data_IF_099061397628
#
_entry.id   IF_099061397628
#
_cell.length_a   1.000
_cell.length_b   1.000
_cell.length_c   1.000
_cell.angle_alpha   90.00
_cell.angle_beta   90.00
_cell.angle_gamma   90.00
#
_symmetry.space_group_name_H-M   'P 1'
#
loop_
_entity.id
_entity.type
_entity.pdbx_description
1 polymer ?
#
# COMPACT_ATOMS: atom_id res chain seq x y z
N UNK A 1 -19.96 -4.22 -64.14
CA UNK A 1 -20.86 -3.44 -62.98
C UNK A 1 -21.32 -4.34 -62.14
N UNK A 2 -21.03 -4.42 -60.84
CA UNK A 2 -21.45 -5.13 -60.03
C UNK A 2 -20.86 -4.48 -58.26
N UNK A 3 -21.35 -3.40 -57.55
CA UNK A 3 -20.95 -2.91 -56.26
C UNK A 3 -21.22 -4.03 -55.55
N UNK A 4 -20.30 -4.39 -54.65
CA UNK A 4 -20.03 -5.14 -53.12
C UNK A 4 -19.68 -3.55 -52.31
N UNK A 5 -21.14 -3.57 -51.54
CA UNK A 5 -21.53 -3.41 -50.10
C UNK A 5 -20.79 -4.14 -49.31
N UNK A 6 -19.56 -3.40 -48.55
CA UNK A 6 -19.15 -3.70 -47.27
C UNK A 6 -19.82 -3.31 -46.29
N UNK A 7 -21.09 -4.13 -45.53
CA UNK A 7 -21.66 -4.14 -44.72
C UNK A 7 -20.91 -3.69 -43.35
N UNK A 8 -20.35 -2.70 -43.11
CA UNK A 8 -19.57 -2.64 -41.59
C UNK A 8 -20.22 -2.94 -40.68
N UNK A 9 -20.23 -4.40 -40.00
CA UNK A 9 -21.24 -4.67 -38.53
C UNK A 9 -20.58 -4.10 -37.69
N UNK A 10 -21.51 -3.18 -36.91
CA UNK A 10 -21.00 -2.74 -35.71
C UNK A 10 -21.39 -3.84 -34.28
N UNK A 11 -19.99 -4.23 -34.52
CA UNK A 11 -19.26 -4.50 -33.04
C UNK A 11 -19.75 -3.78 -31.86
N UNK A 12 -20.96 -4.32 -31.40
CA UNK A 12 -21.62 -3.68 -30.35
C UNK A 12 -20.44 -4.43 -29.21
N UNK A 13 -20.07 -3.70 -28.49
CA UNK A 13 -19.05 -3.65 -27.52
C UNK A 13 -19.85 -3.96 -26.34
N UNK A 14 -20.53 -5.09 -26.22
CA UNK A 14 -20.99 -5.31 -24.47
C UNK A 14 -20.50 -5.50 -23.36
N UNK A 15 -19.77 -4.12 -23.15
CA UNK A 15 -19.48 -4.05 -22.07
C UNK A 15 -19.82 -4.58 -20.70
N UNK A 16 -19.73 -5.68 -21.02
CA UNK A 16 -20.15 -6.20 -19.28
C UNK A 16 -19.82 -5.39 -18.27
N UNK A 17 -20.71 -4.40 -17.77
CA UNK A 17 -20.10 -4.01 -16.58
C UNK A 17 -19.59 -5.03 -15.36
N UNK A 18 -18.50 -4.85 -15.67
CA UNK A 18 -17.61 -5.74 -14.36
C UNK A 18 -17.92 -4.64 -13.20
N UNK A 19 -19.16 -5.57 -12.36
CA UNK A 19 -19.85 -4.91 -10.71
C UNK A 19 -18.00 -5.14 -10.39
N UNK A 20 -17.63 -3.65 -10.17
CA UNK A 20 -16.74 -3.32 -8.96
C UNK A 20 -17.30 -3.99 -7.60
N UNK A 21 -16.10 -5.64 -7.65
CA UNK A 21 -17.19 -6.00 -6.65
C UNK A 21 -16.64 -5.29 -5.31
N UNK A 22 -16.59 -5.14 -4.16
CA UNK A 22 -16.80 -4.76 -2.53
C UNK A 22 -15.26 -5.13 -2.59
N UNK A 23 -14.29 -4.53 -2.43
CA UNK A 23 -12.73 -5.31 -1.31
C UNK A 23 -13.23 -6.00 -0.32
N UNK A 24 -14.33 -5.74 0.50
CA UNK A 24 -14.98 -6.37 1.61
C UNK A 24 -15.36 -7.78 1.44
N UNK A 25 -16.07 -7.84 0.20
CA UNK A 25 -16.57 -9.51 -0.40
C UNK A 25 -15.18 -10.06 -0.68
N UNK A 26 -14.42 -9.87 -1.44
CA UNK A 26 -13.20 -9.60 -1.80
C UNK A 26 -12.29 -10.61 -0.75
N UNK A 27 -11.92 -9.95 0.66
CA UNK A 27 -11.41 -10.37 1.60
C UNK A 27 -12.38 -11.35 2.20
N UNK A 28 -13.62 -11.08 2.80
CA UNK A 28 -14.45 -12.38 3.05
C UNK A 28 -14.08 -13.78 2.15
N UNK A 29 -13.94 -13.71 0.80
CA UNK A 29 -13.65 -14.66 0.48
C UNK A 29 -12.30 -15.21 0.22
N UNK A 30 -11.16 -14.61 0.98
CA UNK A 30 -10.22 -15.16 0.73
C UNK A 30 -10.07 -15.51 2.54
N UNK A 31 -10.65 -15.20 3.60
CA UNK A 31 -10.75 -15.96 4.91
C UNK A 31 -10.42 -17.13 4.67
N UNK A 32 -11.22 -18.04 4.60
CA UNK A 32 -11.55 -19.11 4.55
C UNK A 32 -10.30 -20.23 4.54
N UNK A 33 -8.96 -19.77 2.97
CA UNK A 33 -7.85 -20.17 2.71
C UNK A 33 -6.70 -19.97 3.59
N UNK A 34 -7.25 -18.33 4.35
CA UNK A 34 -6.18 -18.18 5.34
C UNK A 34 -6.54 -19.07 6.56
N UNK A 35 -7.60 -19.13 6.83
CA UNK A 35 -8.23 -20.07 7.79
C UNK A 35 -7.68 -21.58 8.12
N UNK A 36 -7.31 -22.31 7.00
CA UNK A 36 -6.69 -23.92 6.71
C UNK A 36 -5.55 -23.48 7.56
N UNK A 37 -4.43 -22.36 8.16
CA UNK A 37 -3.12 -21.74 8.56
C UNK A 37 -3.53 -21.15 9.87
N UNK A 38 -4.51 -21.37 10.32
CA UNK A 38 -5.20 -21.10 11.52
C UNK A 38 -4.11 -20.81 13.22
N UNK A 39 -3.47 -21.97 13.17
CA UNK A 39 -2.40 -21.69 14.11
C UNK A 39 -1.28 -20.53 13.74
N UNK A 40 -0.83 -20.84 12.45
CA UNK A 40 0.33 -19.93 12.40
C UNK A 40 -0.30 -18.37 12.49
N UNK A 41 -1.35 -18.14 11.65
CA UNK A 41 -2.28 -16.96 11.87
C UNK A 41 -1.90 -16.36 13.01
N UNK A 42 -2.64 -16.99 14.15
CA UNK A 42 -2.91 -16.96 15.48
C UNK A 42 -1.80 -16.45 16.62
N UNK A 43 -0.41 -17.01 15.91
CA UNK A 43 1.16 -17.09 16.57
C UNK A 43 1.59 -15.39 15.57
N UNK A 44 1.42 -15.66 14.52
CA UNK A 44 1.53 -14.17 13.69
C UNK A 44 1.08 -13.25 14.33
N UNK A 45 -0.25 -13.04 14.74
CA UNK A 45 -1.01 -11.98 15.34
C UNK A 45 -0.14 -11.60 16.46
N UNK A 46 -0.29 -12.59 17.07
CA UNK A 46 0.96 -12.99 18.39
C UNK A 46 1.89 -11.80 18.77
N UNK A 47 3.06 -12.26 17.78
CA UNK A 47 4.17 -11.98 17.39
C UNK A 47 3.55 -9.96 16.66
N UNK A 48 2.96 -9.95 16.20
CA UNK A 48 2.38 -8.66 15.78
C UNK A 48 2.43 -7.76 17.57
N UNK A 49 1.45 -7.74 18.20
CA UNK A 49 1.01 -7.04 19.22
C UNK A 49 2.18 -6.98 19.85
N UNK A 50 2.78 -8.32 20.31
CA UNK A 50 3.59 -8.39 20.93
C UNK A 50 4.96 -7.49 20.64
N UNK A 51 5.45 -7.36 19.17
CA UNK A 51 6.12 -6.34 18.18
C UNK A 51 5.23 -4.66 18.40
N UNK A 52 4.16 -4.38 18.50
CA UNK A 52 3.86 -3.10 18.45
C UNK A 52 3.53 -3.00 19.82
N UNK A 53 3.26 -3.56 21.27
CA UNK A 53 3.59 -3.22 22.32
C UNK A 53 5.02 -2.91 22.86
N UNK A 54 5.87 -4.01 22.44
CA UNK A 54 7.25 -3.75 22.41
C UNK A 54 7.41 -1.95 22.06
N UNK A 55 7.22 -1.96 20.85
CA UNK A 55 7.08 -0.78 20.26
C UNK A 55 6.76 1.09 20.61
N UNK A 56 5.95 0.81 21.33
CA UNK A 56 5.11 1.67 22.24
C UNK A 56 5.54 1.46 23.76
N UNK A 57 6.19 0.76 23.76
CA UNK A 57 7.12 0.84 25.30
C UNK A 57 8.64 1.16 25.33
N UNK A 58 8.96 1.40 24.05
CA UNK A 58 10.44 2.23 23.71
C UNK A 58 10.55 3.41 24.34
N UNK A 59 9.82 4.62 24.27
CA UNK A 59 9.55 5.62 24.51
C UNK A 59 9.22 6.15 26.34
N UNK A 60 8.38 4.46 26.89
CA UNK A 60 8.15 4.80 27.75
C UNK A 60 9.53 4.68 28.67
N UNK A 61 10.21 3.67 28.39
CA UNK A 61 11.22 3.42 28.96
C UNK A 61 12.44 4.43 28.96
N UNK A 62 12.61 4.84 27.43
CA UNK A 62 13.49 5.91 27.46
C UNK A 62 13.29 6.91 28.27
N UNK A 63 11.96 7.56 28.62
CA UNK A 63 11.69 9.13 29.59
C UNK A 63 12.13 8.56 30.73
N UNK A 64 12.06 6.92 31.68
CA UNK A 64 12.22 6.54 32.55
C UNK A 64 13.66 6.51 33.27
N UNK A 65 14.48 5.90 32.23
CA UNK A 65 15.98 6.10 31.76
C UNK A 65 16.39 7.84 31.97
N UNK A 66 15.84 8.24 31.63
CA UNK A 66 16.34 10.08 30.93
C UNK A 66 16.05 10.62 32.20
N UNK A 67 15.02 10.81 33.43
CA UNK A 67 14.51 10.76 34.00
C UNK A 67 15.27 10.49 35.39
N UNK A 68 16.10 9.29 35.29
CA UNK A 68 16.62 8.99 36.52
C UNK A 68 18.73 9.53 35.95
N UNK A 69 18.30 9.97 35.22
CA UNK A 69 20.16 10.21 34.37
C UNK A 69 20.01 11.50 34.90
N UNK A 70 19.44 12.69 34.68
CA UNK A 70 18.59 13.91 35.42
C UNK A 70 19.15 14.20 36.42
N UNK A 71 20.20 14.96 36.82
CA UNK A 71 20.99 15.51 37.98
C UNK A 71 19.82 16.11 38.82
N UNK A 72 19.82 15.51 39.79
CA UNK A 72 18.83 15.98 41.04
C UNK A 72 19.33 16.83 41.73
N UNK A 73 19.51 18.01 41.96
CA UNK A 73 19.37 19.52 42.51
C UNK A 73 20.60 18.82 43.75
N UNK A 74 19.64 18.34 44.74
CA UNK A 74 20.07 17.84 45.91
C UNK A 74 21.22 16.95 46.24
N UNK A 75 21.43 16.25 45.43
CA UNK A 75 22.51 15.26 45.28
C UNK A 75 23.91 15.45 44.72
N UNK A 76 24.27 16.79 45.39
CA UNK A 76 25.89 16.80 44.59
C UNK A 76 27.04 15.70 45.17
N UNK A 77 26.87 14.56 45.60
CA UNK A 77 27.58 13.55 45.36
C UNK A 77 26.89 12.14 44.81
N UNK A 78 26.33 12.33 44.51
CA UNK A 78 25.36 10.71 43.90
C UNK A 78 26.60 10.45 42.50
N UNK A 79 27.49 9.85 43.03
CA UNK A 79 27.98 9.12 41.90
C UNK A 79 27.00 8.84 40.42
N UNK A 80 27.53 8.86 39.47
CA UNK A 80 26.45 8.64 37.99
C UNK A 80 26.16 6.94 38.19
N UNK A 81 25.53 6.26 39.06
CA UNK A 81 25.01 4.80 38.89
C UNK A 81 24.55 4.85 37.75
N UNK A 82 25.16 4.86 36.18
CA UNK A 82 24.38 4.70 34.96
C UNK A 82 23.42 3.22 35.57
N UNK A 83 22.20 3.69 35.31
CA UNK A 83 21.00 2.56 35.43
C UNK A 83 21.14 1.41 34.39
N UNK A 84 22.47 0.60 34.56
CA UNK A 84 22.78 -0.78 33.78
C UNK A 84 21.50 -1.50 33.41
N UNK A 85 20.71 -1.82 34.48
CA UNK A 85 19.21 -2.76 33.74
C UNK A 85 18.61 -2.30 33.43
N UNK A 86 18.35 -1.05 33.11
CA UNK A 86 17.24 0.03 32.53
C UNK A 86 17.91 0.23 30.59
N UNK A 87 19.18 0.43 30.25
CA UNK A 87 19.76 0.37 29.57
C UNK A 87 20.24 -0.80 28.95
N UNK A 88 20.04 -2.24 29.65
CA UNK A 88 19.83 -3.68 28.95
C UNK A 88 18.53 -3.83 28.87
N UNK A 89 17.46 -3.46 29.44
CA UNK A 89 16.00 -3.36 29.27
C UNK A 89 15.75 -2.86 28.18
N UNK A 90 15.99 -1.39 27.84
CA UNK A 90 16.00 -0.62 26.73
C UNK A 90 17.03 -1.52 25.16
N UNK A 91 17.65 -1.88 25.64
CA UNK A 91 18.46 -2.69 24.56
C UNK A 91 17.43 -4.14 24.45
N UNK A 92 17.13 -4.77 25.08
CA UNK A 92 16.08 -6.04 25.30
C UNK A 92 14.88 -5.93 24.30
N UNK A 93 14.22 -4.64 24.59
CA UNK A 93 13.22 -4.36 24.35
C UNK A 93 13.49 -3.80 22.89
N UNK A 94 14.11 -2.71 22.54
CA UNK A 94 14.19 -3.01 21.40
C UNK A 94 14.72 -3.66 19.97
N UNK A 95 15.65 -4.65 20.62
CA UNK A 95 15.50 -6.09 20.12
C UNK A 95 14.78 -6.87 19.65
N UNK A 96 13.50 -6.89 21.07
CA UNK A 96 12.28 -8.07 20.90
C UNK A 96 11.36 -7.04 20.02
N UNK A 97 11.20 -5.74 19.44
CA UNK A 97 10.42 -5.23 18.28
C UNK A 97 10.57 -5.80 17.06
N UNK A 98 12.32 -5.55 16.72
CA UNK A 98 12.65 -6.17 15.78
C UNK A 98 12.60 -7.46 15.76
N UNK A 99 12.91 -9.23 16.17
CA UNK A 99 12.86 -9.80 16.48
C UNK A 99 11.35 -9.81 16.15
N UNK A 100 10.37 -10.10 16.88
CA UNK A 100 9.05 -10.05 16.99
C UNK A 100 8.53 -9.96 15.12
N UNK A 101 8.80 -8.58 14.86
CA UNK A 101 8.66 -8.33 13.57
C UNK A 101 8.84 -9.43 12.56
N UNK A 102 10.47 -9.82 12.59
CA UNK A 102 10.93 -11.28 11.33
C UNK A 102 10.16 -12.39 11.70
N UNK A 103 9.72 -12.61 12.72
CA UNK A 103 8.93 -13.93 13.45
C UNK A 103 7.83 -14.12 12.76
N UNK A 104 7.14 -13.21 12.91
CA UNK A 104 5.93 -12.47 12.48
C UNK A 104 5.78 -13.19 10.93
N UNK A 105 6.90 -12.43 9.90
CA UNK A 105 6.90 -12.38 8.75
C UNK A 105 7.16 -13.89 8.72
N UNK A 106 8.37 -14.55 9.24
CA UNK A 106 8.47 -15.86 8.89
C UNK A 106 7.10 -17.14 8.61
N UNK A 107 6.39 -16.44 9.93
CA UNK A 107 5.45 -17.61 10.07
C UNK A 107 3.83 -17.33 8.96
N UNK A 108 4.20 -15.99 8.93
CA UNK A 108 3.04 -15.39 8.11
C UNK A 108 2.96 -15.78 6.71
N UNK A 109 4.72 -15.81 6.25
CA UNK A 109 5.01 -16.42 4.81
C UNK A 109 4.70 -17.25 4.20
N UNK A 110 4.79 -18.63 4.89
CA UNK A 110 4.33 -19.78 5.23
C UNK A 110 2.63 -20.17 4.79
N UNK A 111 1.78 -18.86 5.65
CA UNK A 111 0.24 -18.92 5.65
C UNK A 111 -0.18 -18.24 3.85
N UNK A 112 0.78 -17.36 3.91
CA UNK A 112 0.36 -16.67 2.54
C UNK A 112 0.49 -17.51 1.00
N UNK A 113 1.76 -18.16 1.51
CA UNK A 113 2.44 -18.59 0.12
C UNK A 113 1.37 -19.98 0.05
N UNK A 114 1.24 -20.53 1.35
CA UNK A 114 0.33 -22.02 1.47
C UNK A 114 -0.82 -21.65 0.79
N UNK A 115 -1.35 -20.10 0.79
CA UNK A 115 -2.99 -19.60 -0.08
C UNK A 115 -2.76 -19.69 -1.46
N UNK A 116 -2.04 -18.85 -1.65
CA UNK A 116 -1.57 -18.44 -2.83
C UNK A 116 -1.71 -19.68 -3.48
N UNK A 117 -0.81 -20.54 -2.97
CA UNK A 117 -0.55 -22.46 -3.84
C UNK A 117 -2.38 -22.93 -3.75
N UNK A 118 -2.83 -23.06 -3.02
CA UNK A 118 -4.28 -23.30 -2.98
C UNK A 118 -5.00 -22.59 -3.71
N UNK A 119 -5.20 -21.76 -4.17
CA UNK A 119 -5.79 -20.92 -4.83
C UNK A 119 -5.76 -21.08 -5.94
N UNK A 120 -4.16 -21.15 -6.83
CA UNK A 120 -3.73 -21.16 -7.75
C UNK A 120 -3.95 -22.54 -8.53
N UNK A 121 -4.22 -23.62 -7.66
CA UNK A 121 -4.45 -25.31 -8.03
C UNK A 121 -5.60 -25.27 -8.20
N UNK A 122 -6.60 -24.47 -7.25
CA UNK A 122 -8.19 -24.64 -7.82
C UNK A 122 -8.36 -23.89 -8.85
N UNK A 123 -8.07 -22.43 -9.30
CA UNK A 123 -8.43 -22.04 -9.98
C UNK A 123 -7.60 -22.70 -11.38
N UNK A 124 -6.41 -23.57 -11.50
CA UNK A 124 -5.94 -24.18 -12.87
C UNK A 124 -6.97 -25.37 -12.59
N UNK A 125 -7.31 -26.02 -11.86
CA UNK A 125 -7.92 -27.15 -11.99
C UNK A 125 -9.51 -26.90 -12.61
N UNK A 126 -10.14 -26.55 -12.14
CA UNK A 126 -11.19 -25.57 -12.25
C UNK A 126 -12.00 -24.93 -13.88
N UNK A 127 -9.98 -24.53 -14.11
CA UNK A 127 -10.36 -23.89 -15.98
C UNK A 127 -9.91 -25.48 -16.45
N UNK A 128 -9.17 -26.55 -16.40
CA UNK A 128 -9.29 -28.05 -16.85
C UNK A 128 -10.92 -28.76 -16.98
N UNK A 129 -11.69 -28.46 -16.03
CA UNK A 129 -13.01 -29.12 -15.76
C UNK A 129 -13.81 -28.21 -16.35
N UNK A 130 -13.52 -27.30 -17.31
CA UNK A 130 -14.80 -25.93 -18.16
C UNK A 130 -14.57 -27.27 -19.75
N UNK A 131 -15.65 -27.15 -20.68
CA UNK A 131 -15.81 -27.54 -21.82
C UNK A 131 -14.53 -27.06 -22.92
N UNK A 132 -14.68 -27.86 -23.69
CA UNK A 132 -13.80 -28.22 -24.87
C UNK A 132 -13.97 -26.43 -25.66
N UNK A 133 -15.58 -26.54 -25.96
CA UNK A 133 -16.06 -24.89 -26.39
C UNK A 133 -15.31 -23.62 -25.57
N UNK A 134 -15.23 -23.76 -24.28
CA UNK A 134 -14.54 -22.20 -23.43
C UNK A 134 -13.37 -22.41 -24.02
N UNK A 135 -12.62 -23.56 -24.28
CA UNK A 135 -10.85 -23.34 -24.66
C UNK A 135 -10.86 -23.08 -25.79
N UNK A 136 -11.47 -23.37 -27.02
CA UNK A 136 -11.66 -23.14 -28.35
C UNK A 136 -11.64 -21.92 -28.17
N UNK A 137 -13.05 -21.45 -27.79
CA UNK A 137 -13.41 -19.56 -27.80
C UNK A 137 -12.59 -18.72 -27.30
N UNK A 138 -11.09 -19.34 -26.37
CA UNK A 138 -10.39 -18.03 -25.83
C UNK A 138 -8.94 -18.70 -26.18
N UNK A 139 -8.11 -17.42 -26.10
CA UNK A 139 -6.91 -17.72 -26.07
C UNK A 139 -5.94 -17.87 -24.79
N UNK A 140 -5.52 -19.84 -25.03
CA UNK A 140 -4.81 -19.83 -23.60
C UNK A 140 -3.94 -18.75 -23.05
N UNK A 141 -3.22 -18.56 -23.54
CA UNK A 141 -1.82 -17.34 -23.41
C UNK A 141 -3.14 -16.14 -22.50
N UNK A 142 -4.01 -15.85 -22.83
CA UNK A 142 -4.72 -14.92 -22.04
C UNK A 142 -5.26 -15.23 -21.00
N UNK A 143 -5.70 -16.11 -20.62
CA UNK A 143 -6.00 -17.16 -18.97
C UNK A 143 -4.73 -17.09 -18.03
N UNK A 144 -3.78 -17.85 -18.52
CA UNK A 144 -2.56 -18.00 -17.69
C UNK A 144 -2.01 -16.79 -17.71
N UNK A 145 -1.93 -15.50 -18.27
CA UNK A 145 -1.63 -14.46 -17.86
C UNK A 145 -2.66 -13.85 -16.52
N UNK A 146 -4.14 -14.07 -16.99
CA UNK A 146 -4.85 -13.64 -15.97
C UNK A 146 -5.05 -14.38 -14.93
N UNK A 147 -4.87 -15.17 -14.77
CA UNK A 147 -4.65 -16.50 -13.58
C UNK A 147 -3.07 -15.68 -12.73
N UNK A 148 -2.16 -15.76 -13.73
CA UNK A 148 -1.44 -15.09 -12.78
C UNK A 148 -1.27 -13.73 -12.09
N UNK A 149 -2.07 -12.71 -12.58
CA UNK A 149 -1.99 -11.66 -12.04
C UNK A 149 -3.42 -11.58 -10.96
N UNK A 150 -4.48 -12.55 -11.09
CA UNK A 150 -4.83 -12.89 -10.19
C UNK A 150 -4.34 -13.38 -8.94
N UNK A 151 -3.56 -14.39 -8.98
CA UNK A 151 -2.94 -14.99 -7.84
C UNK A 151 -1.89 -13.94 -6.92
N UNK A 152 -1.43 -13.04 -8.30
CA UNK A 152 -0.31 -11.52 -7.54
C UNK A 152 -1.35 -10.75 -6.93
N UNK A 153 -2.31 -10.50 -7.42
CA UNK A 153 -3.37 -9.34 -6.70
C UNK A 153 -4.03 -10.09 -4.90
N UNK A 154 -4.31 -10.88 -5.51
CA UNK A 154 -4.95 -12.06 -3.86
C UNK A 154 -3.33 -12.08 -2.86
N UNK A 155 -1.95 -12.26 -3.48
CA UNK A 155 -1.06 -11.95 -2.47
C UNK A 155 -0.76 -10.81 -2.33
N UNK A 156 -0.70 -9.70 -3.33
CA UNK A 156 -0.91 -8.14 -2.68
C UNK A 156 -1.80 -7.74 -1.61
N UNK A 157 -2.99 -8.34 -1.80
CA UNK A 157 -3.81 -7.97 -0.89
C UNK A 157 -3.89 -8.04 0.65
N UNK A 158 -3.48 -9.31 0.82
CA UNK A 158 -3.28 -10.40 1.78
C UNK A 158 -2.27 -9.77 2.17
N UNK A 159 -0.98 -9.58 2.20
CA UNK A 159 0.34 -8.77 2.50
C UNK A 159 -0.02 -7.84 2.49
N UNK A 160 -0.58 -6.54 2.29
CA UNK A 160 -1.23 -5.23 2.24
C UNK A 160 -1.64 -5.18 3.69
N UNK A 161 -2.75 -5.99 3.67
CA UNK A 161 -3.90 -6.34 5.14
C UNK A 161 -3.03 -6.57 6.21
N UNK A 162 -2.43 -7.66 5.87
CA UNK A 162 -1.47 -7.99 7.26
C UNK A 162 -0.36 -7.44 7.94
N UNK A 163 0.21 -6.89 6.76
CA UNK A 163 1.43 -5.91 7.40
C UNK A 163 1.48 -4.48 7.27
N UNK A 164 0.12 -4.20 7.08
CA UNK A 164 0.40 -2.70 7.17
C UNK A 164 -0.75 -2.45 7.48
N UNK A 165 -2.45 -2.46 7.17
CA UNK A 165 -3.52 -2.33 7.90
C UNK A 165 -3.93 -3.01 9.35
N UNK A 166 -3.42 -4.08 9.39
CA UNK A 166 -4.13 -4.25 10.96
C UNK A 166 -2.79 -4.39 11.95
N UNK A 167 -1.70 -4.00 11.69
CA UNK A 167 -0.35 -3.51 12.72
C UNK A 167 -0.74 -1.66 12.91
N UNK A 168 -1.39 -1.15 11.74
CA UNK A 168 -0.93 0.32 12.00
C UNK A 168 -2.15 0.52 12.85
N UNK A 169 -3.70 -0.11 12.84
CA UNK A 169 -4.45 0.03 13.47
C UNK A 169 -4.45 -0.47 14.97
N UNK A 170 -3.51 -1.63 15.64
CA UNK A 170 -3.25 -1.99 17.09
C UNK A 170 -2.16 -1.12 17.09
N UNK A 171 -1.36 -0.26 16.53
CA UNK A 171 -0.28 0.90 17.04
C UNK A 171 -1.59 1.97 17.84
N UNK A 172 -2.19 2.50 16.83
CA UNK A 172 -2.97 3.66 16.49
C UNK A 172 -3.80 3.32 18.20
N UNK A 173 -4.75 2.24 18.29
CA UNK A 173 -5.50 1.85 19.27
C UNK A 173 -4.66 1.81 20.66
N UNK A 174 -3.21 1.34 20.74
CA UNK A 174 -2.09 1.69 21.90
C UNK A 174 -1.68 2.62 22.18
N UNK A 175 -1.49 3.81 21.07
CA UNK A 175 -1.36 4.66 21.10
C UNK A 175 -1.87 5.85 21.99
N UNK A 176 -3.47 5.68 21.42
CA UNK A 176 -4.41 6.17 21.87
C UNK A 176 -4.94 5.42 23.47
N UNK A 177 -4.60 4.56 23.99
CA UNK A 177 -5.22 4.07 25.06
C UNK A 177 -3.89 4.69 25.95
N UNK A 178 -2.36 4.16 25.44
CA UNK A 178 -1.31 4.75 26.69
C UNK A 178 -1.63 6.32 26.96
N UNK A 179 -1.90 7.30 25.86
CA UNK A 179 -2.29 8.76 26.29
C UNK A 179 -3.04 8.97 26.86
N UNK A 180 -4.28 8.36 26.98
CA UNK A 180 -5.45 8.48 27.68
C UNK A 180 -5.33 7.66 29.30
N UNK A 181 -4.21 7.14 28.94
CA UNK A 181 -4.56 6.13 30.26
C UNK A 181 -3.11 6.79 31.49
N UNK A 182 -1.92 7.07 30.62
CA UNK A 182 -0.56 7.54 31.14
C UNK A 182 -0.35 9.17 31.60
N UNK A 183 -1.29 9.87 30.50
CA UNK A 183 -1.09 11.38 30.33
C UNK A 183 -2.54 11.55 30.49
N UNK A 184 -2.97 12.96 29.73
CA UNK A 184 -3.97 13.49 29.98
C UNK A 184 -5.08 13.05 28.83
N UNK A 185 -6.04 12.41 28.73
CA UNK A 185 -7.44 12.37 27.86
C UNK A 185 -7.09 13.28 26.61
N UNK A 186 -6.99 14.78 27.30
CA UNK A 186 -6.89 15.89 26.13
C UNK A 186 -5.93 15.44 25.22
N UNK A 187 -4.90 14.97 25.77
CA UNK A 187 -3.57 14.44 24.66
C UNK A 187 -4.07 13.29 23.51
N UNK A 188 -5.05 12.46 24.03
CA UNK A 188 -5.54 11.32 22.78
C UNK A 188 -6.59 12.11 22.04
N UNK A 189 -7.65 13.09 22.46
CA UNK A 189 -8.21 13.79 21.96
C UNK A 189 -7.88 14.56 20.69
N UNK A 190 -6.14 15.07 21.08
CA UNK A 190 -6.12 16.04 19.85
C UNK A 190 -5.45 14.93 19.31
N UNK A 191 -5.03 13.67 19.36
CA UNK A 191 -3.94 13.28 18.53
C UNK A 191 -5.17 12.28 17.65
N UNK A 192 -6.22 12.28 17.97
CA UNK A 192 -7.45 11.69 17.28
C UNK A 192 -8.13 12.40 16.26
N UNK A 193 -8.12 13.92 16.52
CA UNK A 193 -8.67 14.64 15.52
C UNK A 193 -7.53 14.75 14.63
N UNK A 194 -6.61 15.42 14.82
CA UNK A 194 -5.36 15.09 13.92
C UNK A 194 -5.35 13.79 13.04
N UNK A 195 -5.61 12.74 13.45
CA UNK A 195 -5.71 11.40 12.53
C UNK A 195 -6.97 11.77 11.81
N UNK A 196 -7.92 11.75 12.39
CA UNK A 196 -9.43 12.15 11.57
C UNK A 196 -9.30 12.52 9.98
N UNK A 197 -8.41 14.17 10.59
CA UNK A 197 -8.55 14.88 9.83
C UNK A 197 -7.06 14.67 8.21
N UNK A 198 -6.47 14.14 9.21
CA UNK A 198 -5.19 13.62 7.87
C UNK A 198 -5.88 12.49 7.29
N UNK A 199 -6.85 11.72 7.77
CA UNK A 199 -7.08 10.75 7.04
C UNK A 199 -8.23 11.31 5.80
N UNK A 200 -9.25 12.25 6.08
CA UNK A 200 -10.13 12.46 5.65
C UNK A 200 -9.27 13.34 4.45
N UNK A 201 -8.25 14.39 4.61
CA UNK A 201 -7.56 14.62 3.78
C UNK A 201 -6.72 14.20 2.74
N UNK A 202 -6.65 12.79 3.21
CA UNK A 202 -5.60 11.90 2.34
C UNK A 202 -6.56 11.32 1.32
N UNK A 203 -7.70 10.89 1.92
CA UNK A 203 -8.88 10.45 1.02
C UNK A 203 -9.18 10.87 -0.27
N UNK A 204 -10.00 12.36 0.59
CA UNK A 204 -10.26 13.42 -0.35
C UNK A 204 -9.61 13.71 -1.68
N UNK A 205 -7.98 13.58 -1.38
CA UNK A 205 -6.95 14.40 -2.24
C UNK A 205 -6.33 13.57 -3.15
N UNK A 206 -6.66 11.86 -2.43
CA UNK A 206 -6.14 10.82 -3.27
C UNK A 206 -7.39 10.68 -4.64
N UNK A 207 -8.71 10.48 -3.81
CA UNK A 207 -9.50 10.75 -5.08
C UNK A 207 -9.67 11.83 -6.61
N UNK A 208 -9.20 13.10 -5.55
CA UNK A 208 -9.27 13.88 -6.83
C UNK A 208 -8.23 13.77 -7.54
N UNK A 209 -6.83 13.40 -7.12
CA UNK A 209 -5.47 13.03 -7.70
C UNK A 209 -5.53 12.17 -8.84
N UNK A 210 -6.42 11.25 -8.52
CA UNK A 210 -6.66 10.16 -9.50
C UNK A 210 -7.23 10.15 -11.25
N UNK A 211 -7.91 11.12 -10.77
CA UNK A 211 -8.28 11.85 -12.30
C UNK A 211 -6.96 12.31 -13.70
N UNK A 212 -6.01 12.90 -12.62
CA UNK A 212 -4.56 13.49 -13.16
C UNK A 212 -3.75 11.88 -13.55
N UNK A 213 -4.16 11.12 -12.48
CA UNK A 213 -2.90 10.02 -12.97
C UNK A 213 -3.51 8.55 -14.26
N UNK A 214 -5.09 8.75 -14.10
CA UNK A 214 -5.79 8.03 -15.13
C UNK A 214 -5.31 8.98 -16.70
N UNK A 215 -5.40 10.00 -16.81
CA UNK A 215 -5.00 11.01 -17.81
C UNK A 215 -3.35 10.68 -18.35
N UNK A 216 -2.85 10.85 -17.32
CA UNK A 216 -1.04 10.57 -17.38
C UNK A 216 -0.94 8.74 -18.09
N UNK A 217 -1.55 8.60 -17.35
CA UNK A 217 -1.97 6.42 -17.70
C UNK A 217 -2.13 6.11 -19.43
N UNK A 218 -3.18 6.95 -19.70
CA UNK A 218 -3.34 6.76 -20.63
C UNK A 218 -2.32 7.85 -22.37
N UNK A 219 -2.21 8.65 -21.82
CA UNK A 219 -1.26 9.56 -22.50
C UNK A 219 -0.12 8.15 -22.71
N UNK A 220 0.42 8.09 -21.82
CA UNK A 220 1.80 6.77 -21.70
C UNK A 220 1.66 5.51 -22.41
N UNK A 221 0.48 5.09 -22.10
CA UNK A 221 0.27 3.33 -23.36
C UNK A 221 0.01 4.45 -25.00
N UNK A 222 -0.36 5.34 -25.07
CA UNK A 222 -0.49 6.12 -26.43
C UNK A 222 0.49 6.12 -27.25
N UNK A 223 1.47 7.05 -25.77
CA UNK A 223 2.89 7.05 -26.46
C UNK A 223 3.78 6.18 -26.86
N UNK A 224 3.38 4.84 -25.98
CA UNK A 224 4.19 3.55 -25.83
C UNK A 224 3.91 2.80 -27.22
N UNK A 225 2.53 2.92 -27.44
CA UNK A 225 1.72 2.58 -29.00
C UNK A 225 2.85 2.64 -29.89
N UNK A 226 2.85 4.29 -30.13
CA UNK A 226 2.78 4.92 -31.05
C UNK A 226 4.32 4.42 -31.60
N UNK A 227 5.33 4.79 -30.60
CA UNK A 227 6.88 4.00 -30.61
C UNK A 227 6.50 2.35 -31.34
N UNK A 228 5.94 1.64 -30.64
CA UNK A 228 5.74 0.46 -31.27
C UNK A 228 4.95 -0.07 -32.60
N UNK A 229 4.17 0.67 -32.92
CA UNK A 229 3.79 0.74 -34.56
C UNK A 229 4.54 1.51 -35.40
N UNK A 230 5.33 2.60 -34.95
CA UNK A 230 6.49 2.82 -35.86
C UNK A 230 7.54 2.25 -36.41
N UNK A 231 8.48 1.47 -34.83
CA UNK A 231 8.98 0.22 -34.90
C UNK A 231 8.93 -0.71 -35.75
N UNK A 232 7.65 -1.56 -35.48
CA UNK A 232 7.09 -2.57 -36.39
C UNK A 232 6.93 -2.02 -37.74
N UNK A 233 6.69 -1.10 -38.64
CA UNK A 233 7.01 -0.66 -39.74
C UNK A 233 7.53 0.35 -39.99
N UNK A 234 9.23 -0.15 -39.49
CA UNK A 234 10.12 0.41 -40.01
C UNK A 234 10.79 1.03 -41.17
N UNK A 235 10.62 -0.41 -42.08
CA UNK A 235 10.77 -0.50 -42.90
C UNK A 235 9.67 0.47 -44.37
N UNK A 236 8.94 0.77 -43.75
CA UNK A 236 7.82 1.49 -44.29
C UNK A 236 8.12 2.62 -44.27
N UNK A 237 8.35 3.18 -43.02
CA UNK A 237 9.32 4.48 -42.24
C UNK A 237 10.33 4.78 -42.84
N UNK A 238 11.13 4.04 -43.42
CA UNK A 238 12.64 3.88 -44.29
C UNK A 238 12.45 3.64 -45.73
N UNK A 239 11.50 3.58 -46.34
CA UNK A 239 10.95 3.14 -47.64
C UNK A 239 10.76 4.98 -48.16
N UNK A 240 10.10 5.71 -47.42
CA UNK A 240 9.52 6.80 -48.08
C UNK A 240 10.27 8.11 -46.67
N UNK A 241 11.37 7.45 -46.31
CA UNK A 241 12.28 8.62 -45.62
C UNK A 241 11.52 9.34 -44.54
N UNK A 242 10.71 8.24 -43.84
CA UNK A 242 9.70 9.87 -43.06
C UNK A 242 9.94 9.46 -41.54
N UNK A 243 11.43 9.54 -41.02
CA UNK A 243 12.04 9.29 -39.52
C UNK A 243 11.48 10.67 -38.67
N UNK A 244 12.20 11.77 -39.50
CA UNK A 244 12.03 12.90 -38.93
C UNK A 244 10.20 13.12 -38.51
N UNK A 245 9.52 12.85 -39.74
CA UNK A 245 8.29 12.64 -39.34
C UNK A 245 7.65 12.04 -38.08
N UNK A 246 8.08 11.00 -38.02
CA UNK A 246 7.89 9.98 -36.77
C UNK A 246 8.24 10.55 -35.52
N UNK A 247 9.39 10.44 -35.71
CA UNK A 247 10.26 11.31 -34.44
C UNK A 247 9.69 12.30 -33.83
N UNK A 248 9.05 14.03 -34.77
CA UNK A 248 8.46 14.43 -34.59
C UNK A 248 6.96 14.46 -33.54
N UNK A 249 6.38 13.18 -34.03
CA UNK A 249 4.93 12.77 -34.26
C UNK A 249 4.97 12.30 -32.71
N UNK A 250 6.39 11.64 -32.37
CA UNK A 250 6.56 10.52 -31.11
C UNK A 250 6.96 11.82 -29.74
N UNK A 251 7.64 12.85 -30.49
CA UNK A 251 7.51 13.72 -29.36
C UNK A 251 6.78 14.93 -28.95
N UNK A 252 5.65 14.66 -29.85
CA UNK A 252 4.32 15.76 -29.66
C UNK A 252 3.59 14.62 -28.64
N UNK A 253 3.68 13.27 -28.90
CA UNK A 253 2.99 12.69 -27.57
C UNK A 253 3.54 12.33 -26.06
N UNK A 254 5.17 12.90 -25.95
CA UNK A 254 6.15 12.95 -25.23
C UNK A 254 5.58 13.96 -24.33
N UNK A 255 5.57 15.01 -25.08
CA UNK A 255 5.19 16.34 -24.55
C UNK A 255 4.23 16.68 -23.92
N UNK A 256 3.02 15.84 -24.72
CA UNK A 256 1.49 15.56 -23.61
C UNK A 256 2.03 15.11 -22.26
N UNK A 257 2.80 14.12 -22.32
CA UNK A 257 2.87 12.80 -21.17
C UNK A 257 3.89 13.68 -20.46
N UNK A 258 4.82 14.00 -20.86
CA UNK A 258 5.06 14.86 -19.89
C UNK A 258 4.37 16.05 -19.00
N UNK A 259 3.66 16.75 -19.58
CA UNK A 259 2.82 18.04 -18.42
C UNK A 259 1.91 17.27 -18.27
N UNK A 260 1.06 16.09 -18.43
CA UNK A 260 0.23 15.17 -17.61
C UNK A 260 1.25 14.36 -16.47
N UNK A 261 2.13 14.46 -16.63
CA UNK A 261 3.74 13.50 -15.80
C UNK A 261 3.55 14.82 -14.72
N UNK A 262 3.85 16.06 -14.78
CA UNK A 262 4.20 16.99 -14.15
C UNK A 262 2.54 17.59 -13.05
N UNK A 263 1.92 17.38 -13.86
CA UNK A 263 0.99 17.50 -13.16
C UNK A 263 0.22 17.04 -12.23
N UNK A 264 0.51 15.51 -12.28
CA UNK A 264 0.36 14.07 -11.48
C UNK A 264 0.86 14.67 -9.90
N UNK A 265 2.45 15.22 -10.65
CA UNK A 265 3.46 14.86 -9.42
C UNK A 265 3.67 16.41 -8.66
N UNK A 266 3.04 17.26 -9.26
CA UNK A 266 2.20 18.73 -8.70
C UNK A 266 1.08 18.32 -7.05
N UNK A 267 0.23 17.27 -7.71
CA UNK A 267 -0.61 17.12 -7.47
C UNK A 267 -0.33 16.30 -5.84
N UNK A 268 0.63 15.25 -6.10
CA UNK A 268 1.28 14.00 -5.12
C UNK A 268 1.93 15.54 -3.83
N UNK A 269 2.52 16.12 -4.62
CA UNK A 269 3.77 17.41 -3.65
C UNK A 269 2.42 18.20 -2.94
N UNK A 270 1.01 18.27 -3.43
CA UNK A 270 0.21 18.99 -2.75
C UNK A 270 -0.62 17.95 -1.68
N UNK A 271 -0.61 16.83 -1.41
CA UNK A 271 -0.78 15.42 -0.55
C UNK A 271 -0.10 16.00 0.63
N UNK A 272 1.37 15.38 0.14
CA UNK A 272 2.23 15.15 1.05
C UNK A 272 2.65 16.57 1.97
N UNK A 273 2.82 18.06 1.06
CA UNK A 273 2.51 19.01 2.33
C UNK A 273 1.37 19.10 3.04
N UNK A 274 0.60 19.17 2.42
CA UNK A 274 -1.14 19.30 3.27
C UNK A 274 -0.80 18.16 4.10
N UNK A 275 -0.33 17.26 4.47
CA UNK A 275 -0.28 16.03 5.27
C UNK A 275 0.75 16.63 6.28
N UNK A 276 2.19 16.70 6.17
CA UNK A 276 3.60 17.43 6.71
C UNK A 276 2.25 18.43 7.35
N UNK A 277 1.44 19.30 6.98
CA UNK A 277 0.95 20.40 7.62
C UNK A 277 -0.26 20.10 8.71
N UNK A 278 -0.67 19.19 8.89
CA UNK A 278 -1.82 18.85 9.71
C UNK A 278 -0.88 18.05 10.88
N UNK A 279 0.25 17.41 10.30
CA UNK A 279 1.09 16.58 11.57
C UNK A 279 1.88 17.39 12.05
N UNK A 280 2.52 18.72 11.46
CA UNK A 280 2.79 20.04 12.30
C UNK A 280 2.27 20.73 12.95
N UNK A 281 0.70 20.91 13.04
CA UNK A 281 -0.28 21.24 13.63
C UNK A 281 -0.96 20.81 14.82
N UNK A 282 -1.00 19.55 14.64
CA UNK A 282 -1.14 18.39 15.54
C UNK A 282 0.02 18.48 16.39
N UNK A 283 1.16 18.36 16.32
CA UNK A 283 2.60 18.55 17.42
C UNK A 283 2.36 19.78 18.19
N UNK A 284 2.25 20.82 17.78
CA UNK A 284 2.06 22.27 18.17
C UNK A 284 1.22 22.31 19.06
N UNK A 285 -0.16 21.97 18.78
CA UNK A 285 -1.17 22.05 20.17
C UNK A 285 -0.62 20.74 20.78
N UNK A 286 -0.52 20.06 21.04
CA UNK A 286 -0.14 19.11 21.51
C UNK A 286 1.56 19.58 22.69
N UNK A 287 2.03 20.16 21.84
CA UNK A 287 3.46 20.89 22.58
C UNK A 287 2.75 22.07 23.21
N UNK A 288 2.03 22.93 22.74
CA UNK A 288 0.99 23.61 23.56
C UNK A 288 0.80 23.29 25.04
N UNK A 289 -0.38 22.44 24.60
CA UNK A 289 -1.36 21.75 25.91
C UNK A 289 -0.18 21.40 26.82
N UNK A 290 1.08 20.95 26.58
CA UNK A 290 2.14 20.27 27.57
C UNK A 290 3.00 21.40 28.13
N UNK A 291 3.03 22.51 27.55
CA UNK A 291 3.48 24.11 28.32
C UNK A 291 2.99 24.46 29.19
N UNK A 292 1.13 24.41 29.11
CA UNK A 292 0.06 24.77 30.35
C UNK A 292 -0.09 23.95 31.03
N UNK A 293 0.18 22.67 31.34
CA UNK A 293 -0.32 21.81 32.32
C UNK A 293 1.36 21.27 33.41
#
# INVERSE_FOLDING_TARGET
MRRHAHTQSADTQTSSSVSVRSDRETLARLWPYLWQYKWRVLLALGFMIGAKVANVGVPVLLKDLVDRLAPNPTAAQAMLVVPTGLLVAYGLLRLSTSLFAELRELVFAKATEGAARSISLKVFSHLHALSLRFHLERQTGGMTRDIERGTRAVHSLISYSLYSIIPTLIEVTLVLTLLATKFDVVFAWITLTALVLYVAFTVSVTQWRTQFRKVMNELDSKAHTRAIDSLLNYETVKYFNNESFEAKRYDEALEKLRKAGLKSQQTLSLLNTGQQTIIAAGLIVMLWRATDG
#
